data_IF_966967688733
#
_entry.id   IF_966967688733
#
_cell.length_a   1.000
_cell.length_b   1.000
_cell.length_c   1.000
_cell.angle_alpha   90.00
_cell.angle_beta   90.00
_cell.angle_gamma   90.00
#
_symmetry.space_group_name_H-M   'P 1'
#
loop_
_entity.id
_entity.type
_entity.pdbx_description
1 polymer ?
#
# COMPACT_ATOMS: atom_id res chain seq x y z
N UNK A 1 -28.61 7.32 40.93
CA UNK A 1 -27.65 7.85 42.31
C UNK A 1 -26.05 8.23 41.45
N UNK A 2 -26.46 9.55 40.63
CA UNK A 2 -24.83 9.97 39.97
C UNK A 2 -23.84 10.72 41.16
N UNK A 3 -23.01 10.01 41.60
CA UNK A 3 -22.18 10.36 42.52
C UNK A 3 -21.48 11.46 42.10
N UNK A 4 -21.49 12.56 41.90
CA UNK A 4 -20.86 13.45 41.10
C UNK A 4 -19.44 14.16 42.37
N UNK A 5 -18.63 13.41 42.68
CA UNK A 5 -17.61 13.75 43.53
C UNK A 5 -16.20 14.32 42.52
N UNK A 6 -16.52 15.46 42.67
CA UNK A 6 -15.57 16.74 41.96
C UNK A 6 -14.41 16.51 42.46
N UNK A 7 -13.46 17.10 41.67
CA UNK A 7 -12.12 18.12 41.96
C UNK A 7 -12.08 18.47 43.39
N UNK A 8 -13.26 19.27 43.31
CA UNK A 8 -13.58 19.98 44.62
C UNK A 8 -14.00 19.61 45.88
N UNK A 9 -13.72 17.98 46.11
CA UNK A 9 -13.68 17.47 47.02
C UNK A 9 -12.64 16.54 47.32
N UNK A 10 -11.47 16.96 46.66
CA UNK A 10 -10.11 16.71 47.36
C UNK A 10 -9.78 17.15 48.50
N UNK A 11 -9.40 16.89 49.48
CA UNK A 11 -8.24 17.01 50.70
C UNK A 11 -8.42 16.22 51.98
N UNK A 12 -7.88 16.65 53.17
CA UNK A 12 -7.76 16.39 53.83
C UNK A 12 -8.61 15.83 54.89
N UNK A 13 -9.52 14.83 55.52
CA UNK A 13 -10.71 14.97 56.39
C UNK A 13 -10.26 14.00 57.39
N UNK A 14 -10.89 14.72 58.83
CA UNK A 14 -10.53 14.06 59.89
C UNK A 14 -12.07 13.76 60.44
N UNK A 15 -11.81 12.24 61.00
CA UNK A 15 -12.69 11.43 61.20
C UNK A 15 -12.08 11.52 62.99
N UNK A 16 -13.06 11.72 63.99
CA UNK A 16 -12.86 12.16 65.06
C UNK A 16 -13.85 11.00 66.03
N UNK A 17 -13.60 10.23 66.96
CA UNK A 17 -14.25 8.96 67.58
C UNK A 17 -13.67 9.16 68.86
N UNK A 18 -14.77 8.63 70.12
CA UNK A 18 -14.50 8.82 71.54
C UNK A 18 -14.63 7.01 71.68
N UNK A 19 -12.84 6.63 72.40
CA UNK A 19 -13.17 5.07 72.97
C UNK A 19 -12.46 5.25 74.32
N UNK A 20 -12.73 4.62 75.53
CA UNK A 20 -12.50 5.23 76.63
C UNK A 20 -12.51 6.62 77.42
N UNK A 21 -13.32 7.11 77.29
CA UNK A 21 -13.59 8.74 77.22
C UNK A 21 -12.34 9.77 76.92
N UNK A 22 -11.80 8.71 75.56
CA UNK A 22 -10.46 10.16 75.41
C UNK A 22 -10.91 9.87 73.68
N UNK A 23 -10.64 11.03 73.21
CA UNK A 23 -10.39 11.26 72.10
C UNK A 23 -9.56 11.08 71.19
N UNK A 24 -10.33 10.24 70.14
CA UNK A 24 -9.46 9.65 68.78
C UNK A 24 -9.40 10.42 67.11
N UNK A 25 -8.25 10.50 66.85
CA UNK A 25 -8.45 11.16 65.51
C UNK A 25 -7.79 10.42 64.39
N UNK A 26 -8.40 10.44 63.40
CA UNK A 26 -7.52 9.44 62.48
C UNK A 26 -7.54 10.28 61.06
N UNK A 27 -6.61 10.85 60.57
CA UNK A 27 -6.95 12.12 59.42
C UNK A 27 -6.66 10.88 58.10
N UNK A 28 -7.38 11.09 56.87
CA UNK A 28 -7.24 10.54 56.01
C UNK A 28 -7.32 12.03 54.87
N UNK A 29 -5.83 11.51 54.21
CA UNK A 29 -6.78 12.39 52.58
C UNK A 29 -7.24 11.81 51.28
N UNK A 30 -8.07 12.90 50.78
CA UNK A 30 -8.96 12.16 49.77
C UNK A 30 -8.29 12.48 48.47
N UNK A 31 -8.21 11.46 47.40
CA UNK A 31 -7.48 12.02 46.23
C UNK A 31 -8.63 11.67 45.38
N UNK A 32 -8.87 12.90 44.24
CA UNK A 32 -9.52 12.33 43.20
C UNK A 32 -8.88 12.42 41.83
N UNK A 33 -9.10 11.01 41.25
CA UNK A 33 -8.56 10.52 40.00
C UNK A 33 -9.72 10.99 38.78
N UNK A 34 -9.18 11.05 37.82
CA UNK A 34 -9.65 11.23 37.05
C UNK A 34 -9.20 10.49 35.45
N UNK A 35 -9.73 9.55 34.60
CA UNK A 35 -9.53 8.93 34.09
C UNK A 35 -9.15 9.71 32.63
N UNK A 36 -7.94 9.07 31.91
CA UNK A 36 -7.26 9.65 30.90
C UNK A 36 -8.30 9.46 29.73
N UNK A 37 -8.48 10.80 28.90
CA UNK A 37 -9.06 10.52 27.85
C UNK A 37 -8.31 11.94 26.73
N UNK A 38 -8.23 12.03 25.83
CA UNK A 38 -7.96 12.04 24.47
C UNK A 38 -9.24 13.68 24.84
N UNK A 39 -8.58 14.45 24.41
CA UNK A 39 -9.55 16.00 24.37
C UNK A 39 -9.30 16.56 22.78
N UNK A 40 -7.95 16.60 22.03
CA UNK A 40 -7.78 16.99 20.86
C UNK A 40 -7.11 15.89 20.00
N UNK A 41 -6.70 15.75 19.03
CA UNK A 41 -6.34 15.16 17.68
C UNK A 41 -6.14 15.76 16.80
N UNK A 42 -4.96 15.41 16.30
CA UNK A 42 -4.84 15.73 14.39
C UNK A 42 -5.81 14.78 13.60
N UNK A 43 -6.51 15.46 12.82
CA UNK A 43 -7.67 15.09 11.42
C UNK A 43 -6.89 14.03 11.06
N UNK A 44 -7.39 13.33 10.05
CA UNK A 44 -6.33 12.49 8.89
C UNK A 44 -6.23 13.54 7.91
N UNK A 45 -4.88 12.87 7.76
CA UNK A 45 -4.07 14.08 7.10
C UNK A 45 -3.87 13.37 5.34
N UNK A 46 -3.50 14.35 3.89
CA UNK A 46 -3.45 14.02 2.65
C UNK A 46 -1.93 14.69 2.50
N UNK A 47 -0.76 13.70 2.52
CA UNK A 47 0.63 14.67 1.77
C UNK A 47 1.09 13.67 0.91
N UNK A 48 2.00 14.67 -0.13
CA UNK A 48 3.06 13.88 -0.88
C UNK A 48 4.36 13.30 -0.42
N UNK A 49 4.85 12.14 -1.20
CA UNK A 49 5.75 11.61 -0.52
C UNK A 49 6.97 12.43 -0.31
N UNK A 50 8.20 12.29 0.42
CA UNK A 50 9.35 13.12 0.97
C UNK A 50 8.72 14.37 1.52
N UNK A 51 7.29 14.52 1.87
CA UNK A 51 7.01 15.79 2.87
C UNK A 51 6.93 15.32 4.18
N UNK A 52 6.89 16.23 5.42
CA UNK A 52 7.04 15.91 6.78
C UNK A 52 5.90 15.68 7.12
N UNK A 53 5.44 15.12 8.14
CA UNK A 53 3.97 14.91 9.00
C UNK A 53 4.06 15.10 10.41
N UNK A 54 3.52 15.80 10.80
CA UNK A 54 3.31 16.00 12.17
C UNK A 54 1.94 15.69 12.89
N UNK A 55 1.45 15.08 13.78
CA UNK A 55 0.13 14.31 14.35
C UNK A 55 0.47 14.75 15.66
N UNK A 56 -0.76 15.10 16.34
CA UNK A 56 -0.69 15.89 17.68
C UNK A 56 -1.56 15.08 18.12
N UNK A 57 -1.85 14.48 19.57
CA UNK A 57 -2.86 14.14 20.01
C UNK A 57 -2.94 14.15 22.00
N UNK A 58 -3.52 15.24 22.23
CA UNK A 58 -3.56 16.02 23.48
C UNK A 58 -4.54 14.99 24.13
N UNK A 59 -4.00 14.43 25.78
CA UNK A 59 -5.10 14.14 26.85
C UNK A 59 -5.20 14.42 27.95
N UNK A 60 -6.00 14.61 28.48
CA UNK A 60 -6.06 15.05 29.77
C UNK A 60 -6.16 14.05 31.13
N UNK A 61 -5.85 14.20 32.05
CA UNK A 61 -6.25 12.95 33.48
C UNK A 61 -5.39 13.10 34.48
N UNK A 62 -5.78 12.68 35.81
CA UNK A 62 -5.24 12.49 36.75
C UNK A 62 -4.94 11.15 37.59
N UNK A 63 -4.08 10.70 37.60
CA UNK A 63 -3.09 10.72 37.91
C UNK A 63 -2.36 11.86 35.71
N UNK A 64 -1.86 12.23 35.66
CA UNK A 64 -1.38 13.00 34.46
C UNK A 64 -1.04 11.73 33.00
N UNK A 65 -1.87 11.53 32.19
CA UNK A 65 -1.69 10.80 31.63
C UNK A 65 -0.45 9.98 30.16
N UNK A 66 0.06 9.04 30.20
CA UNK A 66 0.99 8.65 28.97
C UNK A 66 0.13 8.82 27.85
N UNK A 67 0.48 8.92 26.88
CA UNK A 67 0.79 9.59 25.40
C UNK A 67 1.39 8.41 24.89
N UNK A 68 1.01 7.20 24.13
CA UNK A 68 1.37 6.70 22.54
C UNK A 68 1.17 6.67 21.20
N UNK A 69 1.83 6.31 20.10
CA UNK A 69 1.33 6.26 19.26
C UNK A 69 2.10 4.94 18.32
N UNK A 70 0.96 4.05 17.97
CA UNK A 70 1.06 3.05 17.20
C UNK A 70 0.85 2.76 15.71
N UNK A 71 1.26 2.52 15.10
CA UNK A 71 0.80 1.73 13.81
C UNK A 71 0.54 0.37 13.82
N UNK A 72 -0.56 -0.06 12.84
CA UNK A 72 -0.74 -1.76 13.31
C UNK A 72 0.28 -2.41 12.19
N UNK A 73 1.49 -2.06 11.67
CA UNK A 73 2.46 -3.03 11.12
C UNK A 73 3.42 -3.12 11.97
N UNK A 74 3.96 -2.09 12.44
CA UNK A 74 5.14 -1.91 13.59
C UNK A 74 5.09 -2.01 15.17
N UNK A 75 3.81 -1.77 15.46
CA UNK A 75 3.27 -1.27 16.81
C UNK A 75 3.63 -0.04 17.50
N UNK A 76 4.35 0.20 18.51
CA UNK A 76 5.02 1.41 18.92
C UNK A 76 5.98 2.44 18.00
N UNK A 77 5.80 3.62 17.43
CA UNK A 77 6.22 4.30 16.92
C UNK A 77 6.69 5.97 17.22
N UNK A 78 6.14 6.22 18.62
CA UNK A 78 6.66 6.99 19.29
C UNK A 78 5.62 7.00 20.38
N UNK A 79 6.67 7.64 21.47
CA UNK A 79 5.90 8.25 23.25
C UNK A 79 6.07 9.55 22.93
N UNK A 80 4.86 9.97 23.47
CA UNK A 80 4.34 11.57 23.90
C UNK A 80 3.52 12.14 22.63
N UNK A 81 3.05 13.67 23.49
CA UNK A 81 1.77 13.92 22.61
C UNK A 81 1.92 14.35 21.15
N UNK A 82 3.15 14.47 20.41
CA UNK A 82 3.75 14.51 19.14
C UNK A 82 4.42 13.25 18.50
N UNK A 83 3.85 12.84 17.41
CA UNK A 83 4.62 12.55 16.43
C UNK A 83 4.83 12.76 14.87
N UNK A 84 6.34 12.94 14.99
CA UNK A 84 6.83 13.33 13.67
C UNK A 84 7.30 12.42 13.06
N UNK A 85 7.12 12.38 11.64
CA UNK A 85 7.41 11.67 10.09
C UNK A 85 8.31 12.36 9.31
N UNK A 86 9.92 12.23 9.69
CA UNK A 86 10.02 13.22 8.23
C UNK A 86 10.41 12.01 6.76
N UNK A 87 10.58 13.13 5.55
CA UNK A 87 10.42 12.43 4.69
C UNK A 87 9.68 11.37 4.06
N UNK A 88 8.13 11.02 4.36
CA UNK A 88 7.24 10.14 4.72
C UNK A 88 7.45 9.16 3.50
N UNK A 89 7.76 8.03 3.53
CA UNK A 89 7.25 7.42 2.98
C UNK A 89 5.94 7.08 1.97
N UNK A 90 5.57 6.28 0.82
CA UNK A 90 4.07 5.84 0.55
C UNK A 90 3.81 4.52 1.37
N UNK A 91 4.94 3.64 1.70
CA UNK A 91 4.33 2.53 2.58
C UNK A 91 4.54 2.87 4.03
N UNK A 92 4.60 4.03 4.20
CA UNK A 92 4.24 4.91 5.46
C UNK A 92 2.65 5.21 5.62
N UNK A 93 1.86 5.07 4.80
CA UNK A 93 0.50 5.60 4.76
C UNK A 93 -0.17 3.98 5.52
N UNK A 94 -0.50 4.86 6.64
CA UNK A 94 -1.26 3.82 7.80
C UNK A 94 -2.17 4.61 8.23
N UNK A 95 -2.74 3.84 9.29
CA UNK A 95 -3.42 4.28 10.53
C UNK A 95 -2.89 4.21 11.78
N UNK A 96 -2.81 5.31 12.42
CA UNK A 96 -2.05 6.02 13.64
C UNK A 96 -2.76 6.08 14.50
N UNK A 97 -2.43 5.17 15.64
CA UNK A 97 -2.77 4.87 16.75
C UNK A 97 -2.53 5.64 17.70
N UNK A 98 -2.78 6.94 18.64
CA UNK A 98 -3.19 6.94 19.68
C UNK A 98 -3.53 6.73 20.59
N UNK A 99 -2.80 6.05 21.44
CA UNK A 99 -3.21 5.79 23.37
C UNK A 99 -2.73 6.43 23.86
N UNK A 100 -3.47 6.69 24.97
CA UNK A 100 -3.67 7.14 26.03
C UNK A 100 -4.02 6.70 27.46
N UNK A 101 -3.40 6.52 28.97
CA UNK A 101 -3.59 5.74 30.02
C UNK A 101 -3.08 6.04 30.99
N UNK A 102 -3.73 6.07 32.26
CA UNK A 102 -3.40 6.94 33.67
C UNK A 102 -3.22 6.09 34.57
N UNK A 103 -4.01 4.90 34.39
CA UNK A 103 -4.29 3.35 35.39
C UNK A 103 -5.59 3.65 36.10
N UNK A 104 -6.20 4.62 35.57
CA UNK A 104 -7.64 4.88 36.46
C UNK A 104 -8.60 3.96 35.57
N UNK A 105 -8.37 3.96 34.45
CA UNK A 105 -10.04 3.04 33.42
C UNK A 105 -8.87 2.92 32.66
N UNK A 106 -9.53 1.86 31.69
CA UNK A 106 -9.24 1.20 30.53
C UNK A 106 -8.44 2.61 29.43
N UNK A 107 -7.53 2.24 28.80
CA UNK A 107 -7.27 3.25 27.83
C UNK A 107 -8.10 4.00 26.80
N UNK A 108 -7.93 5.48 26.73
CA UNK A 108 -8.19 6.22 25.52
C UNK A 108 -7.97 5.87 24.10
N UNK A 109 -8.44 5.48 23.25
CA UNK A 109 -7.85 5.36 21.97
C UNK A 109 -8.76 6.21 20.68
N UNK A 110 -7.72 6.80 20.09
CA UNK A 110 -8.43 7.49 18.80
C UNK A 110 -7.47 6.97 17.45
N UNK A 111 -7.95 7.12 16.28
CA UNK A 111 -6.97 6.86 14.98
C UNK A 111 -6.75 8.39 14.09
N UNK A 112 -5.60 8.25 13.60
CA UNK A 112 -5.50 9.32 12.55
C UNK A 112 -4.59 8.41 11.07
N UNK A 113 -5.81 8.75 10.21
CA UNK A 113 -5.04 8.16 8.92
C UNK A 113 -3.97 8.80 8.02
N UNK A 114 -3.20 8.84 7.44
CA UNK A 114 -2.35 9.08 6.60
C UNK A 114 -2.08 8.84 5.61
N UNK A 115 -2.60 9.49 4.33
CA UNK A 115 -2.35 9.33 2.90
C UNK A 115 -1.25 10.14 2.55
N UNK A 116 -0.52 8.75 1.69
CA UNK A 116 0.83 9.51 0.83
C UNK A 116 0.61 9.23 -0.89
N UNK A 117 0.33 10.39 -1.16
CA UNK A 117 0.87 11.08 -2.78
C UNK A 117 1.58 10.77 -3.05
N UNK A 118 1.24 10.03 -4.80
CA UNK A 118 2.55 10.21 -5.24
C UNK A 118 2.01 9.37 -6.67
N UNK A 119 3.03 9.92 -7.67
CA UNK A 119 2.76 10.06 -9.02
C UNK A 119 2.33 8.23 -10.05
N UNK A 120 2.15 8.55 -10.50
CA UNK A 120 1.69 6.76 -11.37
C UNK A 120 2.79 6.09 -11.32
N UNK A 121 2.76 4.95 -11.29
CA UNK A 121 4.17 3.95 -11.06
C UNK A 121 4.05 2.39 -11.93
N UNK A 122 4.04 2.23 -13.74
CA UNK A 122 3.66 1.33 -14.14
C UNK A 122 4.21 -0.02 -13.32
N UNK A 123 3.55 -0.97 -13.43
CA UNK A 123 3.92 -2.06 -12.86
C UNK A 123 4.09 -3.56 -13.24
N UNK A 124 3.29 -3.38 -14.57
CA UNK A 124 3.12 -4.68 -15.87
C UNK A 124 3.55 -3.69 -17.41
N UNK A 125 4.54 -4.94 -17.17
CA UNK A 125 4.89 -4.43 -19.01
C UNK A 125 5.14 -6.04 -19.63
N UNK A 126 4.05 -6.36 -20.63
CA UNK A 126 4.54 -6.97 -21.19
C UNK A 126 3.97 -7.69 -22.60
N UNK A 127 4.81 -7.83 -23.70
CA UNK A 127 4.31 -8.31 -24.88
C UNK A 127 3.35 -9.06 -25.18
N UNK A 128 2.58 -9.20 -26.45
CA UNK A 128 1.49 -10.09 -25.99
C UNK A 128 1.42 -10.58 -27.66
N UNK A 129 1.93 -11.62 -27.86
CA UNK A 129 1.91 -12.83 -29.17
C UNK A 129 0.16 -13.01 -28.86
N UNK A 130 -0.34 -12.63 -30.46
CA UNK A 130 -1.43 -12.72 -30.94
C UNK A 130 -1.95 -13.27 -32.18
N UNK A 131 -2.97 -14.06 -32.51
CA UNK A 131 -2.99 -14.49 -33.60
C UNK A 131 -4.20 -14.06 -34.16
N UNK A 132 -4.38 -13.77 -35.68
CA UNK A 132 -5.19 -13.31 -37.19
C UNK A 132 -6.67 -14.19 -36.33
N UNK A 133 -7.83 -13.61 -36.09
CA UNK A 133 -9.10 -13.42 -36.03
C UNK A 133 -9.23 -13.72 -34.54
N UNK A 134 -8.47 -13.88 -33.91
CA UNK A 134 -8.49 -14.20 -32.51
C UNK A 134 -8.58 -12.76 -31.45
N UNK A 135 -9.06 -13.04 -30.22
CA UNK A 135 -9.13 -11.91 -29.54
C UNK A 135 -7.38 -11.41 -29.00
N UNK A 136 -7.45 -10.49 -28.49
CA UNK A 136 -5.64 -10.27 -27.35
C UNK A 136 -6.21 -8.94 -26.53
N UNK A 137 -5.45 -9.09 -25.77
CA UNK A 137 -5.52 -7.97 -24.31
C UNK A 137 -4.30 -7.55 -23.81
N UNK A 138 -3.67 -6.93 -24.22
CA UNK A 138 -2.87 -5.56 -23.61
C UNK A 138 -3.00 -4.83 -22.60
N UNK A 139 -2.42 -5.32 -21.23
CA UNK A 139 -2.62 -4.48 -19.92
C UNK A 139 -1.46 -4.08 -19.20
N UNK A 140 -2.18 -2.37 -19.08
CA UNK A 140 -1.46 -1.82 -18.10
C UNK A 140 -2.19 -1.67 -16.70
N UNK A 141 -1.27 -1.56 -15.89
CA UNK A 141 -0.99 -1.67 -14.47
C UNK A 141 -0.42 -0.49 -13.91
N UNK A 142 -1.21 0.55 -13.09
CA UNK A 142 -0.28 1.72 -12.30
C UNK A 142 -0.58 1.97 -10.83
N UNK A 143 0.31 1.56 -10.45
CA UNK A 143 0.23 1.99 -8.81
C UNK A 143 0.07 3.81 -8.28
N UNK A 144 -0.88 4.26 -7.87
CA UNK A 144 -0.56 5.96 -7.71
C UNK A 144 -1.72 6.53 -6.84
N UNK A 145 -1.71 7.57 -6.40
CA UNK A 145 -2.31 8.03 -5.11
C UNK A 145 -2.30 9.42 -5.15
N UNK A 146 -3.30 10.32 -6.01
CA UNK A 146 -4.42 9.78 -6.85
C UNK A 146 -4.43 8.46 -7.58
N UNK A 147 -5.50 8.08 -8.02
CA UNK A 147 -5.50 7.09 -8.60
C UNK A 147 -5.28 7.32 -10.27
N UNK A 148 -4.45 7.11 -11.01
CA UNK A 148 -4.22 7.68 -12.57
C UNK A 148 -5.17 7.38 -13.59
N UNK A 149 -4.92 7.95 -14.20
CA UNK A 149 -6.13 8.07 -15.61
C UNK A 149 -5.42 7.33 -16.78
N UNK A 150 -5.67 6.56 -17.66
CA UNK A 150 -4.47 5.99 -18.43
C UNK A 150 -5.35 6.31 -19.75
N UNK A 151 -4.67 6.56 -20.92
CA UNK A 151 -4.36 6.37 -22.17
C UNK A 151 -3.48 5.84 -23.12
N UNK A 152 -4.05 5.76 -24.36
CA UNK A 152 -3.16 4.59 -25.33
C UNK A 152 -2.70 5.45 -26.28
N UNK A 153 -1.97 5.10 -26.90
CA UNK A 153 -0.96 5.67 -27.93
C UNK A 153 -0.52 4.29 -28.93
N UNK A 154 -0.53 4.75 -30.22
CA UNK A 154 0.56 3.87 -31.11
C UNK A 154 1.72 4.65 -31.45
N UNK A 155 2.09 3.79 -32.69
CA UNK A 155 3.66 4.13 -32.74
C UNK A 155 3.76 5.67 -32.88
N UNK A 156 2.58 5.75 -33.64
CA UNK A 156 3.12 7.16 -34.27
C UNK A 156 2.62 8.51 -33.42
N UNK A 157 2.51 8.20 -32.13
CA UNK A 157 1.54 9.06 -31.31
C UNK A 157 0.84 9.62 -31.37
N UNK A 158 -0.36 8.76 -32.06
CA UNK A 158 -1.88 9.02 -32.40
C UNK A 158 -2.55 7.80 -31.48
N UNK A 159 -3.25 8.97 -30.49
CA UNK A 159 -4.34 8.33 -29.93
C UNK A 159 -5.14 7.09 -30.31
N UNK A 160 -5.45 6.07 -28.97
CA UNK A 160 -5.81 4.88 -29.43
C UNK A 160 -7.78 5.04 -29.49
N UNK A 161 -8.36 5.07 -30.39
CA UNK A 161 -9.90 5.14 -30.55
C UNK A 161 -10.16 3.72 -30.51
N UNK A 162 -11.56 3.67 -29.71
CA UNK A 162 -12.11 2.62 -29.77
C UNK A 162 -13.11 2.19 -30.85
N UNK A 163 -13.34 1.17 -31.47
CA UNK A 163 -14.02 0.90 -32.60
C UNK A 163 -14.65 -0.90 -32.40
N UNK A 164 -15.09 -0.83 -33.56
CA UNK A 164 -15.68 -2.60 -33.29
C UNK A 164 -15.38 -4.08 -33.24
N UNK A 165 -13.81 -3.55 -33.05
CA UNK A 165 -12.55 -4.65 -32.94
C UNK A 165 -11.87 -4.05 -31.91
N UNK A 166 -11.65 -2.91 -31.31
CA UNK A 166 -11.19 -2.46 -30.43
C UNK A 166 -11.71 -1.76 -29.53
N UNK A 167 -11.73 -1.98 -28.01
CA UNK A 167 -12.01 -1.34 -27.07
C UNK A 167 -10.76 -1.13 -25.85
N UNK A 168 -11.44 -0.13 -25.08
CA UNK A 168 -10.50 0.41 -23.90
C UNK A 168 -11.19 0.31 -22.91
N UNK A 169 -10.92 -0.71 -22.27
CA UNK A 169 -11.46 -1.02 -20.41
C UNK A 169 -10.58 -0.41 -19.67
N UNK A 170 -11.10 1.05 -18.96
CA UNK A 170 -10.41 1.50 -17.50
C UNK A 170 -11.07 1.26 -16.14
N UNK A 171 -10.40 0.57 -15.50
CA UNK A 171 -10.45 0.70 -14.19
C UNK A 171 -9.56 1.10 -13.15
N UNK A 172 -9.57 1.34 -12.28
CA UNK A 172 -9.22 2.29 -10.85
C UNK A 172 -7.55 1.93 -10.64
N UNK A 173 -6.82 1.18 -11.28
CA UNK A 173 -5.36 0.37 -11.59
C UNK A 173 -4.95 -0.05 -12.41
N UNK A 174 -5.98 0.02 -13.05
CA UNK A 174 -5.28 -1.07 -15.11
C UNK A 174 -6.42 -0.08 -15.59
N UNK A 175 -5.61 -0.21 -16.90
CA UNK A 175 -6.08 -0.19 -18.08
C UNK A 175 -6.25 -1.53 -19.17
N UNK A 176 -6.89 -1.83 -19.87
CA UNK A 176 -7.10 -2.72 -20.85
C UNK A 176 -7.36 -2.58 -22.03
N UNK A 177 -6.51 -2.49 -23.14
CA UNK A 177 -6.94 -2.97 -24.29
C UNK A 177 -7.03 -3.85 -25.26
N UNK A 178 -8.54 -4.10 -25.70
CA UNK A 178 -9.23 -5.40 -25.75
C UNK A 178 -9.18 -5.66 -27.52
N UNK A 179 -8.49 -6.86 -28.06
CA UNK A 179 -8.83 -6.65 -29.45
C UNK A 179 -9.70 -8.03 -29.26
N UNK A 180 -11.26 -7.72 -29.93
CA UNK A 180 -11.89 -8.40 -29.92
C UNK A 180 -11.82 -9.54 -30.97
N UNK A 181 -10.91 -8.84 -32.49
CA UNK A 181 -10.91 -9.70 -33.89
C UNK A 181 -9.55 -8.99 -34.34
N UNK A 182 -8.11 -9.73 -33.50
CA UNK A 182 -6.82 -9.09 -34.61
C UNK A 182 -6.91 -9.55 -35.94
N UNK A 183 -6.82 -8.04 -36.20
CA UNK A 183 -6.50 -8.50 -37.49
C UNK A 183 -4.75 -7.56 -38.04
N UNK A 184 -4.53 -7.55 -39.94
CA UNK A 184 -3.05 -7.15 -39.66
C UNK A 184 -2.50 -5.70 -39.21
N UNK A 185 -3.38 -4.70 -39.16
CA UNK A 185 -3.44 -3.75 -38.75
C UNK A 185 -3.29 -3.27 -37.21
N UNK A 186 -3.47 -3.88 -36.32
CA UNK A 186 -3.46 -4.71 -35.20
C UNK A 186 -2.27 -4.87 -34.15
N UNK A 187 -0.92 -5.08 -35.57
CA UNK A 187 0.25 -5.72 -34.59
C UNK A 187 1.19 -4.18 -34.96
N UNK A 188 1.83 -4.42 -33.87
CA UNK A 188 2.57 -2.93 -34.03
C UNK A 188 2.40 -2.75 -32.71
N UNK A 189 3.82 -1.56 -32.38
CA UNK A 189 4.21 -1.13 -30.44
C UNK A 189 2.99 -0.19 -30.35
N UNK A 190 2.54 -0.33 -28.76
CA UNK A 190 1.56 0.19 -28.26
C UNK A 190 1.72 0.78 -26.66
N UNK A 191 1.80 2.09 -26.69
CA UNK A 191 2.31 3.12 -25.10
C UNK A 191 0.80 3.28 -24.49
N UNK A 192 1.32 2.67 -23.18
CA UNK A 192 0.55 2.83 -22.67
C UNK A 192 0.64 4.59 -21.35
N UNK A 193 -0.13 5.29 -21.63
CA UNK A 193 0.21 6.61 -20.58
C UNK A 193 -0.40 6.23 -19.46
N UNK A 194 -0.28 6.44 -18.19
CA UNK A 194 -0.56 6.86 -16.81
C UNK A 194 -0.07 7.99 -16.15
N UNK A 195 -1.17 9.04 -15.90
CA UNK A 195 -1.21 10.10 -15.17
C UNK A 195 -2.23 10.55 -14.05
N UNK A 196 -1.45 11.50 -13.48
CA UNK A 196 -2.72 12.33 -11.81
C UNK A 196 -1.84 13.58 -11.86
N UNK A 197 -2.10 14.12 -10.78
CA UNK A 197 -1.68 15.63 -10.96
C UNK A 197 -0.70 15.53 -10.19
N UNK A 198 0.55 14.73 -9.95
CA UNK A 198 1.87 14.95 -9.65
C UNK A 198 2.60 14.05 -10.44
N UNK A 199 2.20 14.03 -11.69
CA UNK A 199 3.00 13.16 -12.45
C UNK A 199 2.59 12.22 -13.57
N UNK A 200 3.54 11.62 -14.50
CA UNK A 200 3.02 10.38 -15.24
C UNK A 200 3.79 9.90 -15.55
N UNK A 201 3.51 8.17 -15.68
CA UNK A 201 4.52 7.38 -16.31
C UNK A 201 4.10 6.87 -17.21
N UNK A 202 4.88 5.96 -18.28
CA UNK A 202 4.46 5.35 -19.62
C UNK A 202 5.31 4.01 -19.95
N UNK A 203 4.45 3.44 -20.27
CA UNK A 203 4.97 2.28 -20.94
C UNK A 203 4.89 1.42 -22.49
N UNK A 204 5.83 1.24 -23.27
CA UNK A 204 5.23 0.71 -24.59
C UNK A 204 5.59 -0.71 -24.65
N UNK A 205 4.29 -1.58 -25.34
CA UNK A 205 4.13 -2.90 -25.36
C UNK A 205 4.15 -3.49 -26.53
N UNK A 206 4.62 -4.14 -27.20
CA UNK A 206 4.56 -4.87 -28.62
C UNK A 206 3.19 -5.86 -28.22
N UNK A 207 1.95 -5.80 -29.38
CA UNK A 207 1.13 -6.98 -29.87
C UNK A 207 2.14 -7.53 -31.33
N UNK A 208 2.47 -8.93 -30.69
CA UNK A 208 3.14 -9.35 -31.37
C UNK A 208 2.40 -10.38 -32.66
N UNK A 209 2.69 -10.47 -34.13
CA UNK A 209 2.42 -11.72 -34.52
C UNK A 209 2.74 -13.10 -34.55
N UNK A 210 2.22 -14.14 -33.66
CA UNK A 210 2.52 -15.48 -33.54
C UNK A 210 1.89 -15.98 -34.92
N UNK A 211 2.52 -16.77 -35.26
CA UNK A 211 2.95 -17.55 -36.93
C UNK A 211 2.03 -18.68 -36.47
N UNK A 212 1.42 -19.45 -36.99
CA UNK A 212 1.17 -20.78 -36.83
C UNK A 212 2.41 -21.40 -37.07
N UNK A 213 2.82 -22.25 -35.86
CA UNK A 213 3.60 -23.58 -36.18
C UNK A 213 2.54 -24.47 -37.35
N UNK A 214 3.31 -24.93 -38.21
CA UNK A 214 3.03 -25.87 -39.23
C UNK A 214 3.14 -27.03 -37.88
N UNK A 215 2.15 -27.59 -36.93
CA UNK A 215 2.04 -28.73 -36.70
C UNK A 215 2.33 -29.89 -37.93
N UNK A 216 4.05 -30.44 -37.89
CA UNK A 216 3.83 -31.26 -39.19
C UNK A 216 3.07 -32.41 -38.85
N UNK A 217 2.05 -32.24 -39.74
CA UNK A 217 1.30 -33.57 -40.27
C UNK A 217 2.39 -34.64 -40.44
N UNK A 218 2.62 -35.84 -39.87
CA UNK A 218 3.85 -36.83 -39.93
C UNK A 218 3.58 -37.59 -41.06
N UNK A 219 4.05 -37.36 -42.44
CA UNK A 219 3.56 -37.81 -43.21
C UNK A 219 4.22 -39.09 -43.14
N UNK A 220 4.04 -40.87 -42.55
CA UNK A 220 4.70 -41.61 -42.25
C UNK A 220 4.96 -42.19 -43.57
N UNK A 221 6.28 -42.26 -43.99
CA UNK A 221 6.86 -42.66 -45.20
C UNK A 221 7.18 -43.76 -44.60
N UNK A 222 6.90 -45.12 -44.95
CA UNK A 222 7.61 -46.07 -44.83
C UNK A 222 8.78 -46.72 -45.71
N UNK A 223 9.78 -47.52 -45.20
CA UNK A 223 10.63 -48.38 -45.76
C UNK A 223 12.00 -47.77 -46.33
N UNK A 224 12.70 -47.84 -45.82
CA UNK A 224 14.06 -47.56 -46.85
C UNK A 224 15.66 -47.27 -45.79
N UNK A 225 15.16 -49.10 -45.96
CA UNK A 225 17.62 -49.36 -44.86
C UNK A 225 18.31 -48.86 -45.87
N UNK A 226 18.89 -47.51 -45.15
CA UNK A 226 20.90 -47.83 -45.64
C UNK A 226 21.48 -47.25 -44.62
N UNK A 227 22.70 -47.83 -44.30
CA UNK A 227 23.80 -47.57 -43.25
C UNK A 227 24.73 -46.50 -43.20
N UNK A 228 24.99 -45.48 -42.43
CA UNK A 228 25.91 -44.49 -42.50
C UNK A 228 26.42 -43.69 -41.77
N UNK A 229 26.68 -44.53 -40.64
CA UNK A 229 28.38 -43.61 -40.10
C UNK A 229 27.78 -42.41 -38.74
N UNK A 230 28.04 -42.56 -37.80
CA UNK A 230 28.77 -42.21 -36.89
C UNK A 230 29.03 -41.16 -36.53
N UNK A 231 29.54 -39.59 -36.77
CA UNK A 231 30.43 -38.66 -36.37
C UNK A 231 30.57 -38.54 -35.08
N UNK A 232 31.23 -39.06 -33.99
CA UNK A 232 31.37 -38.34 -32.17
C UNK A 232 32.52 -37.52 -32.35
N UNK A 233 31.67 -36.00 -32.59
CA UNK A 233 32.77 -35.01 -31.75
C UNK A 233 32.50 -34.82 -30.33
N UNK A 234 33.61 -34.93 -29.72
CA UNK A 234 33.66 -34.44 -28.25
C UNK A 234 34.34 -33.35 -28.09
N UNK A 235 33.54 -33.00 -27.36
CA UNK A 235 33.89 -31.60 -26.69
C UNK A 235 34.95 -31.51 -25.55
N UNK A 236 35.55 -31.24 -25.30
CA UNK A 236 36.87 -31.49 -23.97
C UNK A 236 36.45 -30.04 -23.44
N UNK A 237 36.14 -30.31 -22.03
CA UNK A 237 36.25 -28.94 -20.96
C UNK A 237 37.63 -28.68 -20.97
N UNK A 238 37.61 -27.50 -21.35
CA UNK A 238 38.61 -26.57 -20.04
C UNK A 238 38.55 -25.72 -19.48
N UNK A 239 38.55 -26.36 -17.99
CA UNK A 239 38.81 -25.66 -16.86
C UNK A 239 39.79 -24.94 -16.20
N UNK A 240 39.68 -23.67 -16.17
CA UNK A 240 40.18 -22.64 -15.42
C UNK A 240 40.01 -22.04 -14.49
N UNK A 241 40.59 -22.80 -13.75
CA UNK A 241 41.36 -22.10 -12.31
C UNK A 241 42.22 -20.61 -12.31
N UNK A 242 40.96 -19.70 -11.53
CA UNK A 242 41.76 -18.32 -11.18
C UNK A 242 42.15 -18.46 -9.93
N UNK A 243 43.08 -18.51 -9.19
CA UNK A 243 42.86 -17.76 -7.89
C UNK A 243 43.80 -16.63 -7.72
N UNK A 244 43.15 -15.72 -7.41
CA UNK A 244 43.77 -14.63 -6.08
C UNK A 244 42.61 -13.93 -5.35
#
# INVERSE_FOLDING_TARGET
>A
MSDRRGITDEGPYTCTFQANNKPRIANVYLIVQVPARIVNISKNVSVNEGENVNLYCLAVGRPEPTVTWKDQKYGLVSEGEFLDITEIKRQQAEDYECITNNGVAPPDQRRVKVTVNYPPMITDKKNMPAHLGKTAILRCEAMAVPPASFEWYRDDHRPVESDNTLNIKNEKTRSLLVFTNVTEKHFGNYTCFASNRLGASNVSMLLLRKSASIEGRGIGLHTGMSVGVCIWVSFSAVLLLLKV
#
